data_IF_852799068316
#
_entry.id   IF_852799068316
#
_cell.length_a   1.000
_cell.length_b   1.000
_cell.length_c   1.000
_cell.angle_alpha   90.00
_cell.angle_beta   90.00
_cell.angle_gamma   90.00
#
_symmetry.space_group_name_H-M   'P 1'
#
loop_
_entity.id
_entity.type
_entity.pdbx_description
1 polymer ?
#
# COMPACT_ATOMS: atom_id res chain seq x y z
N UNK A 1 -9.15 7.55 -1.03
CA UNK A 1 -9.65 7.38 0.08
C UNK A 1 -10.79 6.55 -0.33
N UNK A 2 -11.01 5.52 0.44
CA UNK A 2 -12.51 3.88 0.19
C UNK A 2 -13.50 4.98 1.40
N UNK A 3 -14.73 4.46 1.06
CA UNK A 3 -15.31 5.13 2.03
C UNK A 3 -16.56 3.79 1.68
N UNK A 4 -16.69 3.19 2.69
CA UNK A 4 -17.67 1.64 2.85
C UNK A 4 -18.68 2.19 4.19
N UNK A 5 -19.64 1.65 3.55
CA UNK A 5 -21.03 1.56 4.11
C UNK A 5 -20.69 0.35 5.60
N UNK A 6 -21.77 1.08 6.23
CA UNK A 6 -21.74 0.83 7.99
C UNK A 6 -22.77 0.60 8.67
N UNK A 7 -23.67 0.14 8.79
CA UNK A 7 -25.29 0.58 9.05
C UNK A 7 -25.37 1.94 9.42
N UNK A 8 -25.42 2.97 10.60
CA UNK A 8 -25.66 3.78 10.33
C UNK A 8 -24.66 4.80 10.00
N UNK A 9 -23.45 4.45 10.05
CA UNK A 9 -21.94 5.03 9.46
C UNK A 9 -21.22 4.99 8.66
N UNK A 10 -20.29 5.77 8.20
CA UNK A 10 -19.58 5.36 7.11
C UNK A 10 -17.87 5.09 8.00
N UNK A 11 -17.30 4.11 7.23
CA UNK A 11 -16.27 3.54 7.65
C UNK A 11 -15.33 4.25 6.82
N UNK A 12 -14.15 5.23 6.72
CA UNK A 12 -12.86 5.32 5.77
C UNK A 12 -11.98 4.66 5.64
N UNK A 13 -11.49 4.48 5.13
CA UNK A 13 -10.41 3.41 5.09
C UNK A 13 -9.07 4.15 3.87
N UNK A 14 -7.92 4.58 4.74
CA UNK A 14 -6.85 4.91 3.38
C UNK A 14 -6.53 4.44 2.07
N UNK A 15 -6.46 4.81 1.14
CA UNK A 15 -5.58 4.15 -0.13
C UNK A 15 -4.27 3.94 0.30
N UNK A 16 -3.64 4.78 0.80
CA UNK A 16 -2.32 3.75 1.46
C UNK A 16 -2.19 2.67 2.22
N UNK A 17 -3.47 2.75 3.09
CA UNK A 17 -3.85 1.22 3.99
C UNK A 17 -4.27 -0.01 3.51
N UNK A 18 -4.89 0.35 2.51
CA UNK A 18 -5.42 -1.33 1.36
C UNK A 18 -4.36 -1.28 0.76
N UNK A 19 -2.99 -0.62 0.44
CA UNK A 19 -1.71 -0.83 -0.37
C UNK A 19 -0.67 -1.87 0.61
N UNK A 20 -0.92 -1.19 1.90
CA UNK A 20 -0.50 -1.81 3.08
C UNK A 20 -0.95 -3.38 3.62
N UNK A 21 -2.35 -3.60 3.66
CA UNK A 21 -3.36 -4.83 3.48
C UNK A 21 -3.07 -5.75 2.02
N UNK A 22 -2.61 -5.11 1.08
CA UNK A 22 -2.75 -5.92 -0.22
C UNK A 22 -0.94 -6.29 0.29
N UNK A 23 0.05 -5.77 0.73
CA UNK A 23 1.11 -5.98 1.58
C UNK A 23 1.21 -7.10 2.25
N UNK A 24 0.49 -7.12 2.65
CA UNK A 24 0.59 -8.13 4.05
C UNK A 24 -0.03 -9.41 3.23
N UNK A 25 -1.07 -9.31 2.86
CA UNK A 25 -1.73 -10.40 1.79
C UNK A 25 -0.28 -11.14 1.24
N UNK A 26 0.21 -10.82 0.42
CA UNK A 26 1.39 -10.90 -0.61
C UNK A 26 2.61 -11.34 0.16
N UNK A 27 2.98 -10.46 1.70
CA UNK A 27 3.95 -10.90 2.07
C UNK A 27 3.72 -13.06 2.89
N UNK A 28 2.60 -12.80 2.79
CA UNK A 28 2.08 -14.17 3.92
C UNK A 28 1.97 -15.28 2.60
N UNK A 29 1.99 -14.67 1.03
CA UNK A 29 1.55 -15.60 0.02
C UNK A 29 2.70 -16.82 -0.01
N UNK A 30 1.94 -18.26 -0.57
CA UNK A 30 3.26 -19.37 -0.83
C UNK A 30 2.81 -20.52 0.62
N UNK A 31 3.23 -21.69 -0.13
CA UNK A 31 3.06 -22.85 0.48
C UNK A 31 3.44 -23.91 -0.25
N UNK A 32 3.73 -25.13 0.31
CA UNK A 32 3.84 -26.55 -0.27
C UNK A 32 3.53 -26.32 -1.94
N UNK A 33 1.96 -26.43 -1.87
CA UNK A 33 1.13 -25.92 -3.16
C UNK A 33 1.10 -25.32 -3.84
N UNK A 34 1.45 -23.72 -3.13
CA UNK A 34 1.50 -22.76 -4.28
C UNK A 34 2.96 -22.04 -3.92
N UNK A 35 3.55 -21.48 -5.16
CA UNK A 35 5.03 -20.92 -5.35
C UNK A 35 4.61 -19.32 -4.23
N UNK A 36 6.02 -19.63 -3.47
CA UNK A 36 5.82 -18.34 -3.16
C UNK A 36 5.87 -16.56 -4.06
N UNK A 37 6.21 -15.47 -3.37
CA UNK A 37 5.93 -14.27 -4.31
C UNK A 37 6.91 -14.19 -4.98
N UNK A 38 7.22 -14.46 -6.31
CA UNK A 38 8.41 -14.06 -7.24
C UNK A 38 8.99 -12.61 -7.11
N UNK A 39 10.33 -12.36 -6.54
CA UNK A 39 10.89 -11.23 -6.87
C UNK A 39 10.66 -10.06 -5.52
N UNK A 40 10.18 -10.99 -4.87
CA UNK A 40 9.77 -10.94 -3.43
C UNK A 40 10.61 -9.29 -2.56
N UNK A 41 11.63 -8.67 -2.67
CA UNK A 41 12.35 -8.43 -2.33
C UNK A 41 12.15 -6.45 -3.66
N UNK A 42 12.12 -6.74 -4.60
CA UNK A 42 10.79 -5.74 -5.41
C UNK A 42 9.74 -5.69 -5.68
N UNK A 43 8.93 -6.88 -5.84
CA UNK A 43 7.42 -6.69 -5.84
C UNK A 43 6.88 -6.35 -4.17
N UNK A 44 7.29 -6.81 -3.37
CA UNK A 44 6.42 -6.68 -1.90
C UNK A 44 6.38 -5.29 -1.62
N UNK A 45 7.19 -4.24 -1.85
CA UNK A 45 7.54 -2.91 -2.01
C UNK A 45 6.06 -2.07 -3.26
N UNK A 46 6.87 -2.61 -4.20
CA UNK A 46 5.96 -2.47 -5.22
C UNK A 46 4.41 -2.47 -4.84
N UNK A 47 3.72 -3.62 -4.00
CA UNK A 47 2.42 -3.86 -3.88
C UNK A 47 2.25 -3.02 -2.98
N UNK A 48 2.91 -2.86 -2.04
CA UNK A 48 3.04 -1.62 -0.80
C UNK A 48 2.54 -0.68 -0.93
N UNK A 49 3.21 0.01 -1.89
CA UNK A 49 3.13 1.46 -2.22
C UNK A 49 2.66 2.03 -3.71
N UNK A 50 1.90 1.10 -4.06
CA UNK A 50 1.24 0.74 -5.13
C UNK A 50 -0.15 2.20 -5.31
N UNK A 51 -0.53 2.62 -4.12
CA UNK A 51 -1.34 3.87 -3.63
C UNK A 51 -0.55 5.23 -2.95
N UNK A 52 0.84 5.06 -2.48
CA UNK A 52 1.25 5.90 -2.11
C UNK A 52 1.04 7.22 -2.32
N UNK A 53 0.80 7.37 -3.94
CA UNK A 53 0.46 8.78 -4.51
C UNK A 53 -0.65 9.90 -3.87
N UNK A 54 -1.96 8.76 -3.09
CA UNK A 54 -2.48 9.41 -2.53
C UNK A 54 -2.50 9.91 -0.93
N UNK A 55 -1.55 9.67 -0.69
CA UNK A 55 -1.36 10.68 0.59
C UNK A 55 -1.39 12.27 0.46
N UNK A 56 -1.18 12.65 -0.65
CA UNK A 56 -1.11 14.05 -0.22
C UNK A 56 -2.61 14.49 -0.67
N UNK A 57 -3.31 13.89 -1.60
CA UNK A 57 -4.57 14.00 -1.63
C UNK A 57 -5.33 13.81 -0.02
N UNK A 58 -5.15 13.30 0.44
CA UNK A 58 -5.64 12.30 1.51
C UNK A 58 -5.33 13.79 2.61
N UNK A 59 -4.30 13.97 2.42
CA UNK A 59 -3.78 15.19 3.85
C UNK A 59 -4.97 16.37 3.54
N UNK A 60 -5.79 16.87 2.49
CA UNK A 60 -6.74 17.54 2.56
C UNK A 60 -7.87 17.28 1.51
N UNK A 61 -8.47 15.92 2.03
CA UNK A 61 -9.73 15.54 1.59
C UNK A 61 -10.78 16.27 1.10
N UNK A 62 -11.67 16.34 0.06
CA UNK A 62 -12.70 16.98 0.20
C UNK A 62 -13.97 15.98 0.02
N UNK A 63 -15.43 16.70 0.07
CA UNK A 63 -16.66 16.16 -0.09
C UNK A 63 -16.87 16.03 -1.34
N UNK A 64 -18.22 15.38 -1.53
CA UNK A 64 -18.91 15.87 -2.45
C UNK A 64 -19.61 16.47 -2.64
N UNK A 65 -20.71 17.00 -3.57
CA UNK A 65 -21.61 17.80 -3.56
C UNK A 65 -22.68 17.63 -3.06
N UNK A 66 -23.26 16.14 -2.61
CA UNK A 66 -24.51 15.32 -1.45
C UNK A 66 -23.47 15.20 -0.15
N UNK A 67 -21.96 16.36 0.03
CA UNK A 67 -22.08 16.17 1.48
C UNK A 67 -20.90 14.82 1.86
N UNK A 68 -21.21 13.64 1.41
CA UNK A 68 -20.11 13.08 1.52
C UNK A 68 -18.45 12.94 1.09
N UNK A 69 -17.92 11.84 1.88
CA UNK A 69 -16.59 12.22 1.57
C UNK A 69 -16.29 11.58 0.04
N UNK A 70 -15.48 12.14 0.03
CA UNK A 70 -15.41 11.82 -1.86
C UNK A 70 -14.30 10.67 -1.48
N UNK A 71 -14.90 9.63 -2.35
CA UNK A 71 -14.37 8.44 -2.17
C UNK A 71 -13.25 8.22 -3.94
N UNK A 72 -12.12 6.69 -3.81
CA UNK A 72 -11.41 7.38 -5.15
C UNK A 72 -11.89 7.02 -6.50
N UNK A 73 -13.18 6.44 -6.47
CA UNK A 73 -14.03 6.38 -8.09
C UNK A 73 -14.46 7.68 -7.85
N UNK A 74 -14.45 8.43 -7.37
CA UNK A 74 -15.20 10.30 -7.60
C UNK A 74 -14.36 10.56 -8.26
N UNK A 75 -13.09 10.92 -8.13
CA UNK A 75 -11.95 11.38 -9.05
C UNK A 75 -12.31 11.70 -10.46
N UNK A 76 -11.71 13.26 -10.61
CA UNK A 76 -11.34 13.75 -11.66
C UNK A 76 -9.85 13.05 -12.61
N UNK A 77 -10.28 12.96 -13.96
CA UNK A 77 -9.28 12.25 -14.64
C UNK A 77 -7.88 13.20 -14.61
N UNK A 78 -7.94 14.44 -14.62
CA UNK A 78 -6.56 15.06 -13.84
C UNK A 78 -5.98 14.87 -12.54
N UNK A 79 -7.20 14.58 -11.36
CA UNK A 79 -6.73 14.51 -10.27
C UNK A 79 -5.95 13.03 -10.18
N UNK A 80 -7.14 12.16 -10.31
CA UNK A 80 -6.11 10.62 -10.73
C UNK A 80 -5.49 10.65 -11.58
N UNK A 81 -4.91 10.93 -12.39
CA UNK A 81 -3.82 10.94 -13.30
C UNK A 81 -2.26 11.63 -12.34
N UNK A 82 -2.56 12.81 -11.46
CA UNK A 82 -1.55 13.04 -10.65
C UNK A 82 -1.20 12.12 -9.93
N UNK A 83 -2.86 11.90 -8.73
CA UNK A 83 -1.90 11.02 -7.97
C UNK A 83 -0.84 9.47 -8.40
N UNK A 84 -1.76 9.15 -9.64
CA UNK A 84 -0.88 7.92 -10.42
C UNK A 84 0.12 7.71 -10.83
N UNK A 85 1.21 9.22 -10.93
CA UNK A 85 1.85 9.80 -10.85
C UNK A 85 2.58 9.39 -10.20
N UNK A 86 2.73 10.18 -9.25
CA UNK A 86 2.86 10.03 -7.87
C UNK A 86 3.60 8.78 -7.39
N UNK A 87 2.28 7.83 -7.44
CA UNK A 87 2.50 6.34 -6.37
C UNK A 87 3.55 5.47 -7.42
N UNK A 88 3.81 6.47 -8.50
CA UNK A 88 4.80 5.29 -9.57
C UNK A 88 6.05 5.98 -9.28
N UNK A 89 6.09 7.03 -9.68
CA UNK A 89 7.70 8.02 -9.12
C UNK A 89 7.83 7.11 -7.83
N UNK A 90 7.31 7.00 -6.19
CA UNK A 90 7.32 6.33 -5.71
C UNK A 90 8.07 5.13 -5.56
N UNK A 91 7.40 3.65 -6.33
CA UNK A 91 7.83 2.77 -6.92
C UNK A 91 8.98 2.87 -7.87
N UNK A 92 9.18 3.74 -8.27
CA UNK A 92 10.12 3.66 -9.39
C UNK A 92 11.93 4.46 -8.61
N UNK A 93 11.99 5.08 -7.09
CA UNK A 93 12.68 6.17 -7.06
C UNK A 93 13.89 5.44 -6.19
N UNK A 94 14.17 4.16 -5.85
CA UNK A 94 15.22 3.72 -4.85
C UNK A 94 16.43 4.35 -4.85
N UNK A 95 17.07 4.57 -3.44
CA UNK A 95 17.98 3.51 -2.57
C UNK A 95 17.97 4.30 -1.18
N UNK A 96 18.28 3.14 0.07
CA UNK A 96 19.30 2.32 -0.26
C UNK A 96 18.74 0.94 1.51
N UNK A 97 19.26 -0.05 1.13
CA UNK A 97 19.16 -1.14 2.01
C UNK A 97 19.20 -1.28 3.52
N UNK A 98 19.19 -2.33 4.34
CA UNK A 98 19.64 -2.37 5.83
C UNK A 98 21.00 -2.45 5.86
N UNK A 99 21.54 -2.92 4.98
CA UNK A 99 23.36 -3.04 4.88
C UNK A 99 23.90 -0.91 4.62
N UNK A 100 23.00 -0.77 3.74
CA UNK A 100 23.43 0.66 4.01
C UNK A 100 23.13 1.52 4.76
N UNK A 101 22.20 1.55 4.94
CA UNK A 101 21.52 2.51 6.67
C UNK A 101 22.47 2.14 7.55
N UNK A 102 23.01 0.52 8.04
CA UNK A 102 23.97 0.34 8.61
C UNK A 102 25.42 0.97 8.03
N UNK A 103 25.80 1.12 7.21
CA UNK A 103 26.83 1.38 6.61
C UNK A 103 26.48 3.22 6.81
N UNK A 104 26.10 3.87 7.02
CA UNK A 104 26.15 5.87 7.26
C UNK A 104 25.77 5.34 8.49
N UNK A 105 25.00 4.81 9.54
CA UNK A 105 25.03 4.65 11.05
C UNK A 105 27.04 4.97 11.24
N UNK A 106 27.27 3.41 10.59
CA UNK A 106 28.78 3.78 11.20
C UNK A 106 29.54 4.50 10.57
N UNK A 107 29.37 5.46 9.51
CA UNK A 107 30.23 6.45 8.67
C UNK A 107 29.88 7.52 9.75
N UNK A 108 28.98 7.95 10.45
CA UNK A 108 28.41 9.25 11.50
C UNK A 108 29.40 8.72 12.59
N UNK A 109 30.58 8.37 12.62
CA UNK A 109 31.38 8.30 13.73
C UNK A 109 30.57 7.76 15.69
N UNK A 110 29.63 6.85 15.43
CA UNK A 110 28.90 6.19 16.78
C UNK A 110 28.58 4.74 16.41
N UNK A 111 28.77 4.16 17.34
CA UNK A 111 28.45 2.15 17.51
C UNK A 111 26.66 2.51 17.65
N UNK A 112 26.81 1.57 16.63
CA UNK A 112 25.34 0.87 16.44
C UNK A 112 25.10 0.37 17.37
N UNK A 113 23.74 0.31 18.68
CA UNK A 113 23.22 -0.39 19.70
C UNK A 113 22.58 -1.32 18.55
N UNK A 114 22.40 -2.57 19.21
CA UNK A 114 21.64 -3.30 18.93
C UNK A 114 20.17 -3.28 19.11
N UNK A 115 19.99 -2.17 20.31
CA UNK A 115 18.78 -1.88 19.73
C UNK A 115 18.58 -1.10 18.62
N UNK A 116 19.32 0.00 18.12
CA UNK A 116 18.99 0.69 16.55
C UNK A 116 19.20 -0.04 15.80
N UNK A 117 19.82 -1.53 15.99
CA UNK A 117 19.81 -1.96 14.60
C UNK A 117 18.75 -2.88 14.45
N UNK A 118 17.80 -3.37 16.00
CA UNK A 118 16.36 -4.05 15.97
C UNK A 118 15.45 -2.89 15.45
N UNK A 119 15.23 -1.46 15.79
CA UNK A 119 14.49 -0.65 15.85
C UNK A 119 14.25 -0.11 14.27
N UNK A 120 15.68 -0.04 13.66
CA UNK A 120 15.65 0.33 12.27
C UNK A 120 15.35 -1.10 11.09
N UNK A 121 15.54 -2.50 11.78
CA UNK A 121 15.37 -3.29 11.24
C UNK A 121 13.78 -3.68 10.98
N UNK A 122 12.81 -3.19 12.45
CA UNK A 122 11.79 -3.19 12.22
C UNK A 122 11.11 -2.49 11.17
N UNK A 123 11.85 -1.06 11.56
CA UNK A 123 10.90 -0.41 10.46
C UNK A 123 11.27 -0.59 8.71
N UNK A 124 12.65 -0.75 8.99
CA UNK A 124 12.66 -1.51 7.50
C UNK A 124 11.69 -2.81 6.75
N UNK A 125 11.51 -3.56 7.74
CA UNK A 125 10.62 -4.83 7.34
C UNK A 125 9.25 -4.11 6.76
N UNK A 126 8.83 -3.04 8.48
CA UNK A 126 7.24 -2.72 8.40
C UNK A 126 7.32 -1.54 6.31
N UNK A 127 8.59 -1.72 6.23
CA UNK A 127 8.47 -1.09 4.52
C UNK A 127 7.76 0.41 4.75
N UNK A 128 8.33 1.29 4.78
CA UNK A 128 7.70 2.79 4.88
C UNK A 128 7.45 3.19 6.25
N UNK A 129 6.50 3.98 6.16
CA UNK A 129 6.31 4.27 7.96
C UNK A 129 5.41 3.70 8.53
N UNK A 130 6.26 3.18 9.85
CA UNK A 130 5.31 1.92 10.81
C UNK A 130 4.91 3.17 11.67
N UNK A 131 3.80 2.76 12.14
CA UNK A 131 3.09 3.40 13.41
C UNK A 131 3.55 2.70 14.59
N UNK A 132 3.99 4.00 15.29
CA UNK A 132 4.31 3.63 16.82
C UNK A 132 4.26 2.74 17.69
N UNK A 133 2.45 2.36 17.98
CA UNK A 133 2.16 0.98 18.33
C UNK A 133 2.87 -0.34 17.45
N UNK A 134 3.11 -0.19 16.22
CA UNK A 134 3.47 -1.57 15.61
C UNK A 134 4.82 -2.03 15.50
N UNK A 135 5.33 -1.12 16.00
CA UNK A 135 6.57 -1.13 16.25
C UNK A 135 6.92 -1.56 17.60
N UNK A 136 6.45 -0.54 18.90
CA UNK A 136 6.36 -1.13 19.88
C UNK A 136 5.90 -2.92 20.08
N UNK A 137 4.78 -2.95 19.65
CA UNK A 137 4.49 -4.78 19.98
C UNK A 137 5.30 -5.28 19.36
N UNK A 138 6.01 -5.56 17.99
CA UNK A 138 7.11 -6.26 17.17
C UNK A 138 7.97 -6.05 18.35
N UNK A 139 8.65 -5.34 18.50
CA UNK A 139 10.03 -5.48 19.14
C UNK A 139 9.82 -6.01 20.71
N UNK A 140 8.58 -5.33 21.58
CA UNK A 140 8.37 -6.09 22.44
C UNK A 140 8.48 -7.87 22.37
N UNK A 141 7.84 -8.24 21.35
CA UNK A 141 7.41 -9.85 20.93
C UNK A 141 8.86 -10.10 20.53
N UNK A 142 9.30 -9.59 19.66
CA UNK A 142 10.42 -10.18 18.62
C UNK A 142 11.91 -9.90 18.78
N UNK A 143 12.15 -8.73 20.08
CA UNK A 143 13.22 -8.32 20.33
C UNK A 143 13.70 -8.38 22.13
N UNK A 144 12.21 -8.37 22.88
CA UNK A 144 12.06 -8.42 24.25
C UNK A 144 12.39 -6.63 24.57
N UNK A 145 12.16 -5.97 23.88
CA UNK A 145 12.20 -4.22 23.31
C UNK A 145 11.49 -3.78 24.91
N UNK A 146 11.82 -3.22 25.55
CA UNK A 146 10.85 -2.09 26.54
C UNK A 146 10.57 -0.92 25.82
N UNK A 147 9.07 -0.61 25.61
CA UNK A 147 8.39 0.79 25.08
C UNK A 147 9.44 2.02 25.28
N UNK A 148 10.31 2.11 26.64
CA UNK A 148 11.34 3.78 27.02
C UNK A 148 12.57 2.95 25.72
N UNK A 149 12.88 2.25 25.98
CA UNK A 149 14.21 1.59 25.54
C UNK A 149 13.85 1.34 23.86
N UNK A 150 12.51 1.02 23.35
CA UNK A 150 12.12 1.42 21.45
C UNK A 150 12.16 2.95 21.59
N UNK A 151 11.29 3.48 22.34
CA UNK A 151 11.04 5.25 22.12
C UNK A 151 12.77 5.90 22.01
N UNK A 152 13.85 5.33 22.84
CA UNK A 152 15.04 6.26 22.71
C UNK A 152 15.77 5.90 21.41
N UNK A 153 15.91 4.53 21.17
CA UNK A 153 16.34 3.79 19.77
C UNK A 153 15.64 5.24 18.74
N UNK A 154 14.07 4.77 18.22
CA UNK A 154 13.65 6.01 17.64
C UNK A 154 14.00 7.79 17.73
N UNK A 155 14.10 7.99 18.93
CA UNK A 155 14.59 9.46 18.97
C UNK A 155 16.36 9.56 18.52
N UNK A 156 17.19 8.73 18.38
CA UNK A 156 18.21 8.60 18.16
C UNK A 156 18.39 8.15 16.23
N UNK A 157 17.42 7.53 16.31
CA UNK A 157 17.57 7.19 14.63
C UNK A 157 17.10 8.31 13.99
N UNK A 158 16.43 8.67 14.42
CA UNK A 158 15.86 10.18 13.98
C UNK A 158 16.72 11.59 13.82
N UNK A 159 17.28 11.84 15.45
CA UNK A 159 18.48 12.74 15.68
C UNK A 159 19.78 12.66 14.17
N UNK A 160 19.34 11.24 14.10
CA UNK A 160 20.89 11.34 12.86
C UNK A 160 20.23 11.17 11.36
N UNK A 161 19.09 11.65 10.97
CA UNK A 161 18.30 11.14 10.02
C UNK A 161 17.81 10.25 9.16
N UNK A 162 18.03 9.29 9.77
CA UNK A 162 18.38 7.93 9.43
C UNK A 162 16.69 7.47 9.23
N UNK A 163 15.77 8.34 10.34
CA UNK A 163 14.07 7.52 9.98
C UNK A 163 13.51 9.09 9.80
N UNK A 164 12.31 9.58 9.15
CA UNK A 164 11.48 10.46 9.81
C UNK A 164 10.09 10.40 11.02
N UNK A 165 9.81 10.69 11.38
CA UNK A 165 8.72 10.57 11.97
C UNK A 165 7.39 11.39 11.07
N UNK A 166 6.49 10.87 11.16
CA UNK A 166 5.43 11.63 10.20
C UNK A 166 3.82 11.38 11.24
N UNK A 167 3.48 12.25 11.25
CA UNK A 167 2.36 12.41 11.87
C UNK A 167 1.06 11.70 10.85
N UNK A 168 0.59 10.52 10.99
CA UNK A 168 -0.49 9.30 10.03
C UNK A 168 -1.85 10.04 10.61
N UNK A 169 -1.98 10.72 9.76
CA UNK A 169 -3.78 10.98 9.62
C UNK A 169 -4.99 9.81 10.71
N UNK A 170 -4.55 8.40 10.28
CA UNK A 170 -5.51 7.58 11.00
C UNK A 170 -4.33 6.86 12.01
N UNK A 171 -3.21 7.11 11.78
CA UNK A 171 -2.05 6.25 12.90
C UNK A 171 -1.45 6.65 13.94
N UNK A 172 -1.80 7.86 13.82
CA UNK A 172 -1.14 8.45 14.77
C UNK A 172 0.26 8.41 14.50
N UNK A 173 1.37 9.10 15.44
CA UNK A 173 2.86 8.93 14.77
C UNK A 173 3.61 7.81 14.20
N UNK A 174 4.20 7.66 13.51
CA UNK A 174 4.67 6.60 12.66
C UNK A 174 6.05 7.01 12.47
N UNK A 175 6.89 6.10 12.15
CA UNK A 175 8.52 6.32 11.92
C UNK A 175 9.03 5.65 10.51
N UNK A 176 9.75 6.23 9.60
CA UNK A 176 9.95 5.40 8.49
C UNK A 176 11.22 6.38 8.03
N UNK A 177 11.96 5.23 7.08
CA UNK A 177 13.11 5.55 6.56
C UNK A 177 13.52 6.87 5.50
N UNK A 178 14.57 8.06 6.30
CA UNK A 178 14.48 9.32 5.69
C UNK A 178 15.44 8.82 4.47
N UNK A 179 15.70 7.97 3.95
CA UNK A 179 16.30 7.24 2.76
C UNK A 179 15.36 7.22 1.56
N UNK A 180 15.36 7.29 0.46
CA UNK A 180 14.51 6.54 -0.52
C UNK A 180 14.24 5.39 -0.35
N UNK A 181 13.31 4.95 -0.10
CA UNK A 181 12.63 3.27 -0.09
C UNK A 181 13.40 2.09 -0.53
N UNK A 182 13.66 1.48 1.18
CA UNK A 182 13.62 -0.15 0.61
C UNK A 182 12.78 -0.43 -0.35
N UNK A 183 13.62 -0.88 -1.29
CA UNK A 183 12.48 -2.19 -2.54
C UNK A 183 11.94 -1.02 -3.26
N UNK A 184 12.21 0.16 -3.42
CA UNK A 184 11.79 0.79 -5.12
C UNK A 184 12.70 0.63 -5.70
N UNK A 185 12.31 0.29 -7.15
CA UNK A 185 13.16 -0.31 -8.03
C UNK A 185 12.76 -0.14 -9.17
N UNK A 186 13.44 0.03 -10.65
CA UNK A 186 12.59 0.39 -11.83
C UNK A 186 11.81 -0.41 -12.31
N UNK A 187 11.59 -1.89 -11.92
CA UNK A 187 10.86 -3.22 -12.07
C UNK A 187 9.41 -2.29 -11.55
N UNK A 188 9.47 -2.21 -10.28
CA UNK A 188 8.30 -1.81 -8.82
C UNK A 188 8.08 -0.50 -10.02
N UNK A 189 8.52 0.71 -10.43
CA UNK A 189 8.29 1.84 -11.39
C UNK A 189 7.06 1.23 -12.66
N UNK A 190 7.70 0.09 -13.14
CA UNK A 190 7.11 -0.16 -14.80
C UNK A 190 6.22 -1.30 -13.93
N UNK A 191 5.79 -2.01 -12.82
CA UNK A 191 4.58 -2.73 -12.34
C UNK A 191 3.52 -1.90 -11.92
N UNK A 192 3.56 -0.68 -11.32
CA UNK A 192 2.36 -0.22 -10.96
C UNK A 192 2.30 0.73 -11.92
N UNK A 193 3.32 1.32 -12.83
CA UNK A 193 2.70 2.17 -14.23
C UNK A 193 2.02 1.49 -15.03
N UNK A 194 2.41 0.09 -15.41
CA UNK A 194 1.07 -0.67 -16.25
C UNK A 194 -0.24 -1.15 -15.18
N UNK A 195 0.30 -0.94 -13.83
CA UNK A 195 -1.02 -1.46 -13.36
C UNK A 195 -2.23 0.01 -13.61
N UNK A 196 -1.82 1.48 -13.94
CA UNK A 196 -2.44 2.34 -13.48
C UNK A 196 -2.73 2.82 -15.20
N UNK A 197 -2.13 2.58 -16.05
CA UNK A 197 -1.86 2.40 -17.80
C UNK A 197 -3.21 1.45 -17.80
N UNK A 198 -3.57 0.16 -17.26
CA UNK A 198 -4.64 -0.48 -17.66
C UNK A 198 -5.62 0.17 -17.24
N UNK A 199 -5.55 0.62 -15.93
CA UNK A 199 -6.96 1.33 -15.33
C UNK A 199 -7.34 2.57 -16.39
N UNK A 200 -5.86 3.82 -16.95
CA UNK A 200 -6.55 4.87 -17.64
C UNK A 200 -7.17 4.45 -19.02
N UNK A 201 -6.65 3.27 -19.91
CA UNK A 201 -7.01 2.09 -21.04
C UNK A 201 -8.62 2.25 -20.80
N UNK A 202 -8.74 1.40 -19.74
CA UNK A 202 -10.30 1.13 -19.75
C UNK A 202 -11.47 2.37 -19.52
N UNK A 203 -10.78 3.01 -18.67
CA UNK A 203 -11.26 4.65 -18.05
C UNK A 203 -11.34 5.87 -19.35
N UNK A 204 -10.94 5.31 -20.64
CA UNK A 204 -10.98 5.89 -22.15
C UNK A 204 -11.75 5.58 -23.01
N UNK A 205 -11.72 3.94 -22.51
CA UNK A 205 -13.19 3.13 -23.17
C UNK A 205 -14.06 3.19 -22.76
N UNK A 206 -14.32 3.46 -21.88
CA UNK A 206 -15.69 3.66 -20.90
C UNK A 206 -15.93 4.98 -21.56
N UNK A 207 -15.37 6.38 -21.24
CA UNK A 207 -15.78 7.48 -21.84
C UNK A 207 -15.79 8.15 -22.90
N UNK A 208 -15.61 7.27 -24.28
CA UNK A 208 -16.19 7.60 -25.52
C UNK A 208 -15.14 8.30 -25.98
N UNK A 209 -16.17 9.02 -26.20
CA UNK A 209 -15.32 10.33 -27.24
C UNK A 209 -15.68 11.79 -25.87
N UNK A 210 -15.67 11.62 -25.38
CA UNK A 210 -15.84 12.67 -24.30
C UNK A 210 -14.26 13.30 -24.38
N UNK A 211 -13.88 14.51 -25.32
CA UNK A 211 -12.04 15.02 -25.12
C UNK A 211 -11.68 15.52 -23.87
N UNK A 212 -12.58 15.92 -23.55
CA UNK A 212 -11.98 17.13 -21.86
C UNK A 212 -11.48 15.49 -20.67
N UNK A 213 -12.38 14.53 -20.52
CA UNK A 213 -12.11 13.88 -19.82
C UNK A 213 -11.55 12.89 -20.05
N UNK A 214 -11.36 12.56 -21.46
CA UNK A 214 -10.28 11.55 -21.71
C UNK A 214 -8.27 12.28 -22.43
N UNK A 215 -8.41 13.34 -22.42
CA UNK A 215 -7.37 13.87 -22.55
C UNK A 215 -6.27 13.98 -21.68
N UNK A 216 -6.48 13.91 -20.15
CA UNK A 216 -5.47 13.84 -19.10
C UNK A 216 -5.17 12.07 -19.24
N UNK A 217 -6.41 10.76 -19.27
CA UNK A 217 -5.68 9.92 -19.28
C UNK A 217 -4.85 9.25 -20.59
N UNK A 218 -5.52 10.16 -21.73
CA UNK A 218 -4.35 10.26 -23.08
C UNK A 218 -2.85 10.18 -22.69
N UNK A 219 -2.66 11.79 -21.78
CA UNK A 219 -1.63 12.34 -21.66
C UNK A 219 -0.68 10.96 -20.78
N UNK A 220 -1.17 10.79 -19.97
CA UNK A 220 -0.85 9.84 -18.73
C UNK A 220 -0.38 8.92 -19.56
N UNK A 221 -1.22 8.19 -20.10
CA UNK A 221 -0.47 7.25 -20.88
C UNK A 221 0.79 7.41 -21.58
N UNK A 222 0.89 8.30 -22.44
CA UNK A 222 2.24 8.51 -23.31
C UNK A 222 3.02 8.97 -22.75
N UNK A 223 2.97 9.68 -21.30
CA UNK A 223 4.15 9.83 -20.69
C UNK A 223 4.66 8.52 -19.73
N UNK A 224 3.61 7.99 -19.26
CA UNK A 224 4.18 6.26 -18.93
C UNK A 224 4.81 5.51 -19.76
N UNK A 225 4.27 5.53 -21.17
CA UNK A 225 4.96 4.51 -22.49
C UNK A 225 6.34 5.39 -22.29
N UNK A 226 6.91 6.36 -22.28
CA UNK A 226 7.81 7.14 -22.50
C UNK A 226 9.03 6.23 -21.39
N UNK A 227 8.13 6.80 -19.90
CA UNK A 227 8.87 6.16 -18.44
C UNK A 227 9.29 4.71 -18.35
N UNK A 228 8.85 3.92 -19.04
CA UNK A 228 8.44 2.58 -19.07
C UNK A 228 9.40 2.14 -19.83
N UNK A 229 9.75 3.02 -20.97
CA UNK A 229 10.80 2.20 -22.20
C UNK A 229 12.60 2.77 -21.48
N UNK A 230 12.15 3.36 -20.82
CA UNK A 230 13.56 3.97 -19.85
C UNK A 230 14.13 3.14 -18.93
N UNK A 231 12.89 2.58 -17.94
CA UNK A 231 12.92 1.71 -17.07
C UNK A 231 13.26 0.20 -17.46
N UNK A 232 12.64 -0.10 -18.37
CA UNK A 232 12.88 -1.61 -18.82
C UNK A 232 14.21 -1.64 -19.84
N UNK A 233 14.54 -0.50 -20.25
CA UNK A 233 16.18 -0.23 -21.06
C UNK A 233 17.26 -0.61 -19.99
N UNK A 234 16.63 -0.19 -18.71
CA UNK A 234 17.89 -0.07 -17.74
C UNK A 234 17.75 -1.24 -17.07
N UNK A 235 16.62 -2.11 -17.15
CA UNK A 235 16.57 -3.75 -16.49
C UNK A 235 17.13 -4.34 -17.57
N UNK A 236 17.55 -4.00 -18.56
CA UNK A 236 17.59 -5.37 -19.70
C UNK A 236 18.93 -6.03 -18.94
N UNK A 237 19.54 -5.45 -18.86
CA UNK A 237 21.21 -6.67 -18.10
C UNK A 237 20.47 -7.23 -17.22
N UNK A 238 20.03 -7.12 -16.35
CA UNK A 238 19.17 -7.80 -14.71
C UNK A 238 18.39 -8.79 -15.68
N UNK A 239 17.45 -8.27 -16.36
CA UNK A 239 16.31 -9.53 -17.03
C UNK A 239 16.37 -10.43 -18.16
N UNK A 240 17.25 -10.34 -19.20
CA UNK A 240 17.60 -10.60 -20.29
C UNK A 240 16.82 -10.66 -21.18
N UNK A 241 16.36 -12.06 -21.88
CA UNK A 241 15.51 -12.39 -22.60
C UNK A 241 14.24 -12.29 -21.73
N UNK A 242 14.05 -13.04 -20.49
CA UNK A 242 12.96 -12.42 -19.68
C UNK A 242 12.28 -11.58 -18.92
N UNK A 243 13.02 -10.30 -19.50
CA UNK A 243 12.29 -9.00 -19.05
C UNK A 243 11.02 -9.13 -19.09
N UNK A 244 10.17 -9.24 -20.56
CA UNK A 244 8.56 -8.77 -20.53
C UNK A 244 7.90 -10.30 -19.61
N UNK A 245 8.58 -11.00 -19.31
CA UNK A 245 7.92 -12.07 -18.65
C UNK A 245 8.08 -11.51 -16.91
N UNK A 246 9.16 -10.95 -16.97
CA UNK A 246 9.23 -9.97 -15.69
C UNK A 246 8.21 -9.21 -15.12
N UNK A 247 8.17 -8.19 -16.27
CA UNK A 247 6.98 -6.79 -16.18
C UNK A 247 5.83 -7.88 -16.63
N UNK A 248 5.36 -8.58 -17.19
CA UNK A 248 3.84 -8.92 -17.29
C UNK A 248 3.56 -9.64 -15.68
N UNK A 249 4.39 -10.72 -15.14
CA UNK A 249 4.87 -11.58 -14.06
C UNK A 249 4.43 -10.45 -12.79
N UNK A 250 5.07 -9.22 -12.67
CA UNK A 250 4.85 -8.37 -11.45
C UNK A 250 3.85 -7.16 -11.56
N UNK A 251 3.60 -7.01 -13.04
CA UNK A 251 2.20 -6.16 -13.12
C UNK A 251 0.80 -7.06 -12.60
N UNK A 252 0.91 -8.66 -12.94
CA UNK A 252 -0.40 -9.27 -12.32
C UNK A 252 -0.48 -8.99 -10.92
N UNK A 253 0.32 -9.98 -10.37
CA UNK A 253 0.55 -9.74 -8.81
C UNK A 253 0.00 -8.84 -8.19
N UNK A 254 0.72 -6.84 -8.58
CA UNK A 254 0.23 -5.66 -7.87
C UNK A 254 -1.00 -5.53 -8.01
N UNK A 255 -2.14 -6.00 -9.39
CA UNK A 255 -3.74 -5.80 -9.77
C UNK A 255 -3.60 -6.78 -9.35
N UNK A 256 -3.40 -8.07 -8.94
CA UNK A 256 -4.32 -9.19 -8.07
C UNK A 256 -4.36 -9.08 -6.76
N UNK A 257 -3.02 -8.65 -5.88
CA UNK A 257 -3.03 -8.08 -4.74
C UNK A 257 -4.18 -7.05 -4.30
N UNK A 258 -4.17 -5.96 -5.27
CA UNK A 258 -4.99 -4.66 -5.07
C UNK A 258 -6.68 -5.01 -5.46
N UNK A 259 -7.13 -5.87 -6.31
CA UNK A 259 -7.99 -6.08 -6.06
C UNK A 259 -8.70 -7.07 -5.04
N UNK A 260 -8.08 -7.60 -4.15
CA UNK A 260 -8.07 -8.44 -2.79
C UNK A 260 -8.38 -7.73 -2.04
N UNK A 261 -7.19 -6.72 -1.68
CA UNK A 261 -7.31 -5.76 -0.75
C UNK A 261 -8.88 -4.82 -1.03
N UNK A 262 -9.06 -4.35 -1.86
CA UNK A 262 -9.89 -3.37 -2.36
C UNK A 262 -11.28 -4.00 -2.36
N UNK A 263 -12.07 -5.45 -2.65
CA UNK A 263 -12.41 -6.45 -2.53
C UNK A 263 -12.78 -6.30 -0.39
N UNK A 264 -11.91 -6.64 0.01
CA UNK A 264 -11.97 -6.37 1.48
C UNK A 264 -12.17 -5.41 1.62
N UNK A 265 -12.28 -4.06 1.76
CA UNK A 265 -12.44 -3.06 2.18
C UNK A 265 -13.47 -2.28 1.72
N UNK A 266 -13.72 -2.49 0.49
CA UNK A 266 -14.93 -1.88 0.02
C UNK A 266 -16.30 -1.75 0.61
N UNK A 267 -16.40 -2.93 0.85
CA UNK A 267 -17.92 -3.55 1.60
C UNK A 267 -17.72 -4.59 2.23
N UNK A 268 -19.28 -4.75 3.10
CA UNK A 268 -19.60 -6.17 3.67
C UNK A 268 -19.69 -7.31 2.16
N UNK A 269 -19.17 -8.41 2.63
CA UNK A 269 -19.47 -9.60 1.70
C UNK A 269 -20.21 -10.43 1.97
N UNK A 270 -21.43 -10.74 1.52
CA UNK A 270 -22.10 -11.78 1.44
C UNK A 270 -22.26 -13.18 0.47
N UNK A 271 -21.42 -12.40 -0.76
CA UNK A 271 -21.56 -13.21 -1.83
C UNK A 271 -19.91 -14.21 -2.05
N UNK A 272 -20.11 -15.38 -2.41
CA UNK A 272 -18.47 -16.14 -3.31
C UNK A 272 -18.22 -14.86 -3.94
N UNK A 273 -16.84 -15.28 -4.04
CA UNK A 273 -16.17 -13.78 -4.94
C UNK A 273 -14.48 -14.72 -5.60
N UNK A 274 -14.29 -15.06 -6.75
CA UNK A 274 -13.13 -15.47 -7.74
C UNK A 274 -12.32 -14.42 -8.43
N UNK A 275 -11.16 -14.38 -7.93
CA UNK A 275 -10.06 -13.81 -8.80
C UNK A 275 -8.86 -14.08 -9.11
N UNK A 276 -8.28 -14.20 -10.50
CA UNK A 276 -7.40 -15.10 -11.26
C UNK A 276 -6.39 -14.23 -11.47
N UNK A 277 -4.96 -14.87 -10.96
CA UNK A 277 -3.78 -14.33 -10.87
C UNK A 277 -3.41 -14.91 -11.95
N UNK A 278 -3.90 -16.10 -12.76
CA UNK A 278 -3.26 -16.65 -14.21
C UNK A 278 -4.01 -17.45 -14.75
N UNK A 279 -3.63 -17.58 -16.08
CA UNK A 279 -4.64 -18.44 -16.43
C UNK A 279 -4.83 -20.02 -15.86
N UNK A 280 -3.44 -20.49 -15.00
CA UNK A 280 -3.20 -21.60 -14.55
C UNK A 280 -3.71 -21.66 -12.89
N UNK A 281 -4.25 -20.38 -12.12
CA UNK A 281 -4.10 -20.00 -10.75
C UNK A 281 -5.53 -19.35 -10.67
N UNK A 282 -6.42 -19.61 -9.92
CA UNK A 282 -7.81 -18.01 -9.44
C UNK A 282 -7.79 -19.16 -7.93
N UNK A 283 -8.14 -17.84 -6.87
CA UNK A 283 -8.76 -18.28 -5.91
C UNK A 283 -9.94 -17.45 -5.81
N UNK A 284 -10.58 -18.45 -5.23
CA UNK A 284 -12.34 -18.21 -4.50
C UNK A 284 -12.30 -18.37 -3.32
N UNK A 285 -13.13 -16.89 -2.53
CA UNK A 285 -13.27 -16.17 -1.15
C UNK A 285 -14.72 -16.80 -1.15
N UNK A 286 -15.23 -17.28 -0.09
CA UNK A 286 -16.34 -17.54 0.29
C UNK A 286 -16.49 -17.29 1.81
N UNK A 287 -17.94 -16.07 2.40
CA UNK A 287 -17.88 -15.46 2.90
C UNK A 287 -18.60 -16.61 4.38
N UNK A 288 -17.60 -17.00 5.48
CA UNK A 288 -18.34 -17.52 6.14
C UNK A 288 -19.35 -16.24 7.14
N UNK A 289 -19.31 -15.06 7.44
CA UNK A 289 -19.66 -14.32 8.01
C UNK A 289 -19.20 -12.51 7.80
N UNK A 290 -19.40 -11.53 7.93
CA UNK A 290 -19.02 -10.32 7.89
C UNK A 290 -17.47 -10.22 7.63
N UNK A 291 -17.11 -10.80 8.81
CA UNK A 291 -15.19 -10.81 9.01
C UNK A 291 -14.58 -11.55 8.75
N UNK A 292 -15.33 -13.32 8.15
CA UNK A 292 -14.52 -14.67 8.03
C UNK A 292 -15.05 -15.12 6.97
N UNK A 293 -13.62 -15.52 5.93
CA UNK A 293 -13.84 -16.08 4.78
C UNK A 293 -12.90 -17.50 4.41
N UNK A 294 -13.47 -18.64 3.60
CA UNK A 294 -12.95 -19.49 3.39
C UNK A 294 -12.13 -19.12 1.71
N UNK A 295 -11.03 -19.79 1.96
CA UNK A 295 -9.92 -19.08 0.61
C UNK A 295 -9.54 -20.42 -0.10
N UNK A 296 -10.01 -20.57 -1.34
CA UNK A 296 -9.80 -21.96 -2.50
C UNK A 296 -8.95 -21.81 -3.79
N UNK A 297 -8.26 -22.61 -3.70
CA UNK A 297 -7.08 -23.08 -2.97
C UNK A 297 -6.14 -22.39 -2.27
N UNK A 298 -6.11 -22.79 -1.03
CA UNK A 298 -5.42 -21.77 0.07
C UNK A 298 -3.99 -21.35 -0.33
N UNK A 299 -3.52 -20.01 -0.37
CA UNK A 299 -2.84 -19.65 -1.11
C UNK A 299 -1.16 -19.30 0.07
N UNK A 300 -1.66 -19.32 1.61
CA UNK A 300 -0.66 -18.72 2.69
C UNK A 300 -0.17 -19.42 3.34
N UNK A 301 0.92 -19.45 3.76
CA UNK A 301 2.05 -19.87 4.17
C UNK A 301 1.14 -20.67 5.83
N UNK A 302 0.46 -19.92 6.08
CA UNK A 302 -0.29 -20.34 7.90
C UNK A 302 -1.34 -21.24 7.42
N UNK A 303 -1.95 -21.71 8.32
CA UNK A 303 -3.21 -22.44 8.27
C UNK A 303 -4.27 -21.22 8.11
N UNK A 304 -4.15 -20.09 9.19
CA UNK A 304 -5.16 -19.33 9.13
C UNK A 304 -4.46 -18.31 8.56
N UNK A 305 -5.28 -16.54 8.48
CA UNK A 305 -4.53 -15.56 8.26
C UNK A 305 -5.31 -14.20 8.86
N UNK A 306 -4.93 -14.06 9.99
CA UNK A 306 -5.50 -12.27 10.56
C UNK A 306 -4.95 -11.24 9.15
N UNK A 307 -5.63 -10.51 8.72
CA UNK A 307 -5.65 -8.93 7.93
C UNK A 307 -6.33 -8.38 8.80
N UNK A 308 -5.74 -6.57 8.79
CA UNK A 308 -6.31 -6.03 8.93
C UNK A 308 -6.41 -4.34 8.67
N UNK A 309 -7.42 -3.42 8.57
CA UNK A 309 -6.50 -2.03 8.18
C UNK A 309 -7.33 -0.98 9.43
N UNK A 310 -6.40 0.18 9.62
CA UNK A 310 -7.34 0.70 10.18
C UNK A 310 -7.97 1.78 9.43
N UNK A 311 -9.29 2.25 10.56
CA UNK A 311 -10.66 3.02 9.89
C UNK A 311 -11.18 4.31 10.71
N UNK A 312 -11.59 4.99 10.37
CA UNK A 312 -12.45 6.08 11.17
C UNK A 312 -14.08 5.82 10.91
N UNK A 313 -14.64 6.10 12.04
CA UNK A 313 -16.38 6.33 11.89
C UNK A 313 -16.56 7.24 11.74
N UNK A 314 -17.11 7.63 10.38
CA UNK A 314 -18.19 8.74 10.68
C UNK A 314 -19.31 9.02 10.29
N UNK A 315 -20.23 9.42 10.99
CA UNK A 315 -21.68 9.51 11.12
C UNK A 315 -22.41 10.26 9.92
N UNK A 316 -23.99 9.69 9.80
CA UNK A 316 -24.21 10.83 8.51
C UNK A 316 -24.84 11.94 8.80
N UNK A 317 -23.92 13.41 8.75
CA UNK A 317 -24.51 14.66 9.02
C UNK A 317 -24.41 15.45 7.89
N UNK A 318 -25.93 15.46 7.86
CA UNK A 318 -26.68 16.80 6.76
C UNK A 318 -25.39 18.07 6.67
N UNK A 319 -24.83 18.17 7.62
CA UNK A 319 -23.79 19.53 7.74
C UNK A 319 -22.42 19.52 7.28
N UNK A 320 -22.34 18.13 7.01
CA UNK A 320 -20.65 17.12 6.65
C UNK A 320 -19.74 18.52 5.55
N UNK A 321 -19.22 19.29 6.29
CA UNK A 321 -18.15 19.80 5.23
C UNK A 321 -16.76 19.30 5.12
N UNK A 322 -15.87 19.87 4.45
CA UNK A 322 -14.79 19.54 4.20
C UNK A 322 -13.66 20.14 5.64
N UNK A 323 -14.05 21.12 6.80
CA UNK A 323 -13.80 21.45 7.56
C UNK A 323 -13.75 20.46 8.43
N UNK A 324 -15.09 19.62 8.42
CA UNK A 324 -15.31 18.54 9.52
C UNK A 324 -14.99 17.63 8.84
N UNK A 325 -14.85 16.77 8.19
CA UNK A 325 -13.78 15.77 7.78
C UNK A 325 -12.45 15.92 7.86
N UNK A 326 -11.90 16.51 7.83
CA UNK A 326 -10.44 17.18 7.90
C UNK A 326 -10.63 16.99 9.78
N UNK A 327 -11.58 17.44 10.27
CA UNK A 327 -11.26 17.40 12.03
C UNK A 327 -11.23 16.04 12.11
N UNK A 328 -12.61 15.15 11.80
CA UNK A 328 -12.59 13.59 11.56
C UNK A 328 -11.79 12.73 11.60
N UNK A 329 -11.07 13.35 10.45
CA UNK A 329 -10.05 12.19 10.17
C UNK A 329 -8.79 12.84 11.30
N UNK A 330 -8.69 13.92 12.25
CA UNK A 330 -7.26 14.19 13.03
C UNK A 330 -8.26 13.68 14.43
N UNK A 331 -9.25 13.75 15.01
CA UNK A 331 -9.46 13.76 16.16
C UNK A 331 -10.29 12.57 16.11
N UNK A 332 -10.99 11.76 15.28
CA UNK A 332 -11.77 11.06 15.28
C UNK A 332 -11.39 9.58 15.97
N UNK A 333 -12.50 8.76 16.60
CA UNK A 333 -12.70 7.61 17.04
C UNK A 333 -11.75 6.71 16.12
N UNK A 334 -10.72 6.31 16.47
CA UNK A 334 -9.70 5.02 15.25
C UNK A 334 -10.24 3.75 15.24
N UNK A 335 -10.42 2.87 15.03
CA UNK A 335 -10.99 1.63 14.76
C UNK A 335 -10.22 1.14 14.18
N UNK A 336 -10.16 -0.21 14.07
CA UNK A 336 -9.36 -1.68 13.34
C UNK A 336 -11.01 -2.99 12.83
N UNK A 337 -10.33 -2.67 11.44
CA UNK A 337 -11.44 -3.76 10.82
C UNK A 337 -10.51 -4.75 10.21
N UNK A 338 -10.80 -6.11 10.87
CA UNK A 338 -10.18 -7.16 10.83
C UNK A 338 -11.02 -8.14 10.76
N UNK A 339 -10.17 -8.90 9.62
CA UNK A 339 -10.56 -10.35 9.12
C UNK A 339 -9.67 -11.31 8.60
N UNK A 340 -10.68 -12.78 9.26
CA UNK A 340 -9.63 -14.04 9.21
C UNK A 340 -9.88 -14.58 7.78
N UNK A 341 -8.85 -15.21 6.79
CA UNK A 341 -9.17 -15.98 6.21
C UNK A 341 -8.56 -17.05 6.79
N UNK A 342 -9.42 -18.46 6.72
CA UNK A 342 -9.54 -20.01 6.61
C UNK A 342 -9.12 -20.71 5.23
N UNK A 343 -7.87 -21.64 5.74
CA UNK A 343 -8.15 -23.24 4.72
C UNK A 343 -9.53 -23.29 4.03
#
# INVERSE_FOLDING_TARGET
MIRRESDDAWLLISQVDHAHLAADLAAAWGNDEVAPLPLADWLLPAIRDHDAGWRAWEATPTITEKGLPRQFTEMSADEATTIWTSSIATCAGGFPSLAEALRRLRAGGGEVSPDDAAALDAIIAYRGFAPLERLRSKLSRECDLTEPVTDAALRRLESRSLIESSEQMIGGSAYGILVPALGASPLGGVWVSRHFTALAEHACESKGEDATAVAPLRRFLRDQAWSESRWLKAEKEFAGDDLDRVADTGFRYVQFFDRISLWLCMAERDEPWDTVLSSKFAVRFTPLNAREFTVEPWPFKTPALEVAVPTISIEADPLFSDKALRHVLREGDRQTLRWVLHR
#
